data_IF_981852875372
#
_entry.id   IF_981852875372
#
_cell.length_a   1.000
_cell.length_b   1.000
_cell.length_c   1.000
_cell.angle_alpha   90.00
_cell.angle_beta   90.00
_cell.angle_gamma   90.00
#
_symmetry.space_group_name_H-M   'P 1'
#
loop_
_entity.id
_entity.type
_entity.pdbx_description
1 polymer ?
#
# COMPACT_ATOMS: atom_id res chain seq x y z
N UNK A 1 -1.88 19.13 23.65
CA UNK A 1 -1.28 18.63 22.50
C UNK A 1 -1.43 19.84 21.18
N UNK A 2 -2.86 19.95 20.87
CA UNK A 2 -3.29 21.31 19.98
C UNK A 2 -2.44 22.44 19.69
N UNK A 3 -2.01 22.90 20.65
CA UNK A 3 -1.26 24.13 20.88
C UNK A 3 0.47 23.83 20.15
N UNK A 4 0.60 22.43 20.51
CA UNK A 4 2.07 22.14 20.49
C UNK A 4 2.35 21.54 18.58
N UNK A 5 1.22 21.18 17.90
CA UNK A 5 0.98 20.91 16.44
C UNK A 5 0.96 22.18 15.90
N UNK A 6 0.25 23.22 16.31
CA UNK A 6 0.14 24.43 15.80
C UNK A 6 1.47 25.29 15.62
N UNK A 7 2.38 25.24 16.95
CA UNK A 7 3.05 26.12 17.43
C UNK A 7 4.58 25.28 15.93
N UNK A 8 4.62 24.23 15.96
CA UNK A 8 5.71 23.40 15.20
C UNK A 8 5.47 22.58 13.82
N UNK A 9 4.22 23.29 13.50
CA UNK A 9 4.28 22.99 11.96
C UNK A 9 3.15 23.65 11.32
N UNK A 10 2.40 25.18 11.64
CA UNK A 10 1.49 25.81 11.57
C UNK A 10 0.56 25.51 10.54
N UNK A 11 0.02 24.32 11.42
CA UNK A 11 -0.94 23.55 11.27
C UNK A 11 -2.60 24.31 11.94
N UNK A 12 -2.86 25.22 10.17
CA UNK A 12 -4.31 25.61 10.48
C UNK A 12 -5.76 25.03 10.83
N UNK A 13 -6.58 25.70 11.68
CA UNK A 13 -7.35 25.31 12.86
C UNK A 13 -8.62 24.00 11.81
N UNK A 14 -7.96 24.00 10.58
CA UNK A 14 -9.18 23.09 9.60
C UNK A 14 -8.44 21.81 8.99
N UNK A 15 -7.42 22.02 8.82
CA UNK A 15 -6.47 21.25 8.60
C UNK A 15 -6.15 19.91 9.97
N UNK A 16 -6.17 19.98 11.25
CA UNK A 16 -5.54 18.78 11.39
C UNK A 16 -6.23 18.00 11.94
N UNK A 17 -6.98 18.12 11.57
CA UNK A 17 -8.62 16.50 11.30
C UNK A 17 -8.35 15.92 10.36
N UNK A 18 -8.31 16.02 8.87
CA UNK A 18 -7.55 15.79 7.56
C UNK A 18 -5.93 15.30 7.73
N UNK A 19 -5.42 15.89 8.62
CA UNK A 19 -3.67 15.10 8.40
C UNK A 19 -3.98 13.92 9.39
N UNK A 20 -4.79 13.83 10.73
CA UNK A 20 -4.72 12.50 11.37
C UNK A 20 -5.48 11.63 10.75
N UNK A 21 -6.59 11.81 10.04
CA UNK A 21 -7.51 10.62 9.74
C UNK A 21 -6.26 10.01 8.62
N UNK A 22 -5.79 10.91 7.40
CA UNK A 22 -4.71 10.49 6.56
C UNK A 22 -3.70 9.75 7.39
N UNK A 23 -3.10 10.06 8.32
CA UNK A 23 -1.61 10.19 9.57
C UNK A 23 -2.41 8.47 9.50
N UNK A 24 -3.39 8.20 9.98
CA UNK A 24 -4.10 6.90 10.59
C UNK A 24 -4.10 6.20 9.51
N UNK A 25 -4.70 6.67 8.62
CA UNK A 25 -5.13 5.56 7.29
C UNK A 25 -3.71 5.04 6.53
N UNK A 26 -2.58 5.70 6.62
CA UNK A 26 -1.58 5.70 6.11
C UNK A 26 -0.45 4.68 6.79
N UNK A 27 -1.17 4.74 8.32
CA UNK A 27 -0.48 3.48 9.43
C UNK A 27 -0.92 2.57 9.09
N UNK A 28 -2.29 2.24 9.23
CA UNK A 28 -2.79 1.11 8.70
C UNK A 28 -2.69 0.12 7.79
N UNK A 29 -2.65 0.94 6.62
CA UNK A 29 -2.23 0.48 5.30
C UNK A 29 -0.13 -0.29 5.31
N UNK A 30 0.43 0.50 5.51
CA UNK A 30 1.46 -0.02 5.66
C UNK A 30 1.83 -0.82 6.87
N UNK A 31 1.54 -0.48 8.05
CA UNK A 31 1.27 -1.95 9.26
C UNK A 31 1.00 -2.97 8.28
N UNK A 32 -0.42 -3.58 7.90
CA UNK A 32 -0.66 -4.56 7.34
C UNK A 32 0.28 -4.51 5.88
N UNK A 33 0.82 -3.74 5.33
CA UNK A 33 1.59 -4.06 4.20
C UNK A 33 2.90 -5.43 4.41
N UNK A 34 3.47 -4.14 5.77
CA UNK A 34 4.74 -5.20 6.39
C UNK A 34 4.54 -6.08 6.98
N UNK A 35 3.20 -6.24 8.09
CA UNK A 35 2.89 -7.65 8.28
C UNK A 35 2.70 -8.59 7.25
N UNK A 36 1.64 -8.78 6.42
CA UNK A 36 1.28 -9.08 5.51
C UNK A 36 2.35 -9.46 4.73
N UNK A 37 4.01 -8.55 4.79
CA UNK A 37 4.74 -9.48 3.67
C UNK A 37 6.02 -9.94 4.45
N UNK A 38 5.80 -9.76 5.80
CA UNK A 38 6.73 -10.80 6.83
C UNK A 38 5.89 -11.86 6.75
N UNK A 39 4.96 -12.14 6.94
CA UNK A 39 3.97 -13.73 6.87
C UNK A 39 4.29 -14.23 5.73
N UNK A 40 4.02 -13.57 4.68
CA UNK A 40 4.46 -14.23 2.91
C UNK A 40 5.72 -14.52 3.15
N UNK A 41 6.61 -13.91 2.99
CA UNK A 41 8.11 -13.93 2.89
C UNK A 41 8.39 -15.05 3.82
N UNK A 42 7.81 -15.50 4.91
CA UNK A 42 8.69 -16.64 6.39
C UNK A 42 7.84 -17.95 5.38
N UNK A 43 6.40 -17.96 5.07
CA UNK A 43 5.57 -18.61 4.60
C UNK A 43 6.36 -19.59 3.26
N UNK A 44 6.94 -18.44 2.68
CA UNK A 44 7.25 -18.99 0.98
C UNK A 44 8.59 -19.65 1.27
N UNK A 45 9.40 -18.95 1.65
CA UNK A 45 10.43 -19.61 2.41
C UNK A 45 10.92 -20.68 3.32
N UNK A 46 9.85 -20.85 4.28
CA UNK A 46 9.67 -22.15 4.75
C UNK A 46 9.40 -23.38 3.96
N UNK A 47 8.33 -23.26 3.17
CA UNK A 47 7.77 -24.42 2.30
C UNK A 47 8.16 -24.47 0.82
N UNK A 48 8.78 -23.60 -0.08
CA UNK A 48 9.30 -23.33 -0.87
C UNK A 48 11.02 -23.03 -1.15
N UNK A 49 12.04 -23.49 -2.39
CA UNK A 49 13.37 -23.65 -2.27
C UNK A 49 13.21 -22.19 -2.72
N UNK A 50 14.99 -21.25 -2.40
CA UNK A 50 14.87 -20.02 -2.91
C UNK A 50 15.21 -20.00 -4.57
N UNK A 51 15.59 -20.93 -5.26
CA UNK A 51 15.13 -21.09 -6.74
C UNK A 51 13.62 -20.52 -7.06
N UNK A 52 12.45 -20.81 -6.10
CA UNK A 52 11.28 -20.46 -6.88
C UNK A 52 11.30 -18.67 -6.65
N UNK A 53 11.73 -18.62 -6.16
CA UNK A 53 12.09 -16.65 -5.77
C UNK A 53 11.78 -16.00 -6.91
N UNK A 54 12.75 -16.39 -8.09
CA UNK A 54 12.66 -15.20 -9.37
C UNK A 54 11.69 -15.75 -9.92
N UNK A 55 10.90 -16.80 -10.14
CA UNK A 55 9.09 -16.89 -10.47
C UNK A 55 8.13 -16.28 -10.44
N UNK A 56 8.43 -16.06 -8.60
CA UNK A 56 7.81 -15.27 -8.03
C UNK A 56 7.64 -13.70 -8.30
N UNK A 57 8.79 -13.22 -8.69
CA UNK A 57 9.11 -11.83 -8.77
C UNK A 57 8.56 -11.89 -10.13
N UNK A 58 9.02 -12.15 -10.86
CA UNK A 58 8.37 -12.02 -12.70
C UNK A 58 7.06 -12.08 -12.70
N UNK A 59 6.42 -13.40 -11.75
CA UNK A 59 5.16 -13.31 -11.54
C UNK A 59 4.43 -11.88 -11.20
N UNK A 60 4.63 -11.33 -9.84
CA UNK A 60 4.63 -10.15 -9.34
C UNK A 60 5.03 -8.40 -10.04
N UNK A 61 5.95 -8.88 -10.71
CA UNK A 61 5.92 -7.85 -12.33
C UNK A 61 4.80 -7.93 -13.04
N UNK A 62 4.79 -8.91 -13.91
CA UNK A 62 3.40 -9.28 -15.04
C UNK A 62 2.34 -8.92 -14.12
N UNK A 63 2.10 -9.48 -12.96
CA UNK A 63 0.68 -9.17 -12.59
C UNK A 63 0.39 -7.77 -11.81
N UNK A 64 1.39 -7.09 -11.41
CA UNK A 64 1.33 -5.63 -10.77
C UNK A 64 1.33 -4.88 -12.03
N UNK A 65 2.27 -5.01 -13.24
CA UNK A 65 1.78 -4.25 -14.35
C UNK A 65 0.75 -4.39 -15.07
N UNK A 66 -0.72 -5.68 -15.49
CA UNK A 66 -1.72 -6.04 -15.50
C UNK A 66 -2.45 -5.48 -15.04
N UNK A 67 -2.46 -5.38 -13.35
CA UNK A 67 -3.62 -4.85 -12.31
C UNK A 67 -3.48 -3.19 -12.30
N UNK A 68 -2.18 -2.59 -12.33
CA UNK A 68 -2.40 -1.10 -12.41
C UNK A 68 -2.79 -0.98 -13.47
N UNK A 69 -2.57 -1.32 -14.88
CA UNK A 69 -2.90 -0.98 -15.66
C UNK A 69 -4.66 -0.94 -16.23
N UNK A 70 -5.71 -2.30 -15.51
CA UNK A 70 -6.77 -2.22 -15.04
C UNK A 70 -7.14 -1.20 -14.48
N UNK A 71 -6.22 -0.82 -13.52
CA UNK A 71 -6.90 0.04 -12.34
C UNK A 71 -6.58 1.55 -12.61
N UNK A 72 -5.73 1.60 -13.38
CA UNK A 72 -5.93 2.92 -14.03
C UNK A 72 -7.13 3.49 -14.81
N UNK A 73 -7.12 2.71 -16.01
CA UNK A 73 -8.22 2.69 -16.69
C UNK A 73 -9.72 2.83 -15.85
N UNK A 74 -9.94 1.71 -15.09
CA UNK A 74 -10.94 2.11 -14.01
C UNK A 74 -11.34 3.59 -13.15
N UNK A 75 -10.59 3.60 -13.17
CA UNK A 75 -10.19 5.04 -12.40
C UNK A 75 -10.60 6.76 -13.17
N UNK A 76 -10.34 6.17 -14.20
CA UNK A 76 -10.75 7.47 -15.25
C UNK A 76 -12.31 7.91 -15.48
N UNK A 77 -12.83 6.34 -15.02
CA UNK A 77 -14.61 5.58 -15.44
C UNK A 77 -15.58 6.15 -13.89
N UNK A 78 -14.92 5.61 -13.04
CA UNK A 78 -15.69 5.26 -11.82
C UNK A 78 -15.14 6.86 -10.79
N UNK A 79 -15.84 7.42 -9.95
CA UNK A 79 -16.03 8.04 -8.74
C UNK A 79 -14.59 7.50 -7.85
N UNK A 80 -13.67 8.40 -7.30
CA UNK A 80 -12.76 8.26 -6.47
C UNK A 80 -13.13 7.31 -5.17
N UNK A 81 -14.08 7.81 -4.18
CA UNK A 81 -15.03 7.45 -3.29
C UNK A 81 -15.21 6.21 -3.23
N UNK A 82 -15.91 6.03 -4.42
CA UNK A 82 -16.64 4.33 -4.88
C UNK A 82 -15.17 3.66 -5.27
N UNK A 83 -14.21 4.05 -5.92
CA UNK A 83 -13.19 2.79 -6.33
C UNK A 83 -12.42 2.61 -5.26
N UNK A 84 -12.01 3.38 -4.00
CA UNK A 84 -11.77 3.28 -2.84
C UNK A 84 -12.02 2.35 -1.94
N UNK A 85 -13.56 2.38 -2.04
CA UNK A 85 -14.24 1.98 -0.93
C UNK A 85 -14.42 0.54 -1.37
N UNK A 86 -14.96 0.36 -3.13
CA UNK A 86 -14.73 -1.05 -3.31
C UNK A 86 -13.56 -2.26 -3.67
N UNK A 87 -12.76 -1.21 -3.57
CA UNK A 87 -11.35 -2.34 -3.55
C UNK A 87 -10.71 -2.58 -1.71
N UNK A 88 -11.31 -1.53 -1.17
CA UNK A 88 -10.77 -1.95 0.05
C UNK A 88 -11.97 -2.92 0.63
N UNK A 89 -12.61 -3.28 0.32
CA UNK A 89 -13.73 -4.24 0.72
C UNK A 89 -13.47 -5.83 0.15
N UNK A 90 -12.81 -5.36 -1.41
CA UNK A 90 -11.97 -6.56 -2.11
C UNK A 90 -11.22 -7.25 -1.65
N UNK A 91 -10.58 -6.30 -0.75
CA UNK A 91 -8.84 -6.69 -0.10
C UNK A 91 -9.44 -7.14 1.32
N UNK A 92 -10.59 -6.47 1.74
CA UNK A 92 -11.16 -7.08 3.49
C UNK A 92 -11.72 -8.54 2.93
N UNK A 93 -12.53 -8.44 2.07
CA UNK A 93 -12.98 -9.94 1.54
C UNK A 93 -11.60 -10.91 1.66
N UNK A 94 -10.71 -10.82 0.48
CA UNK A 94 -9.99 -11.43 -0.04
C UNK A 94 -8.84 -11.40 1.86
N UNK A 95 -8.56 -11.03 2.37
CA UNK A 95 -8.28 -10.95 3.85
C UNK A 95 -9.17 -12.26 4.50
N UNK A 96 -10.11 -12.30 4.86
CA UNK A 96 -10.88 -13.18 5.16
C UNK A 96 -10.79 -14.51 4.40
N UNK A 97 -10.93 -14.81 3.34
CA UNK A 97 -10.61 -15.81 2.60
C UNK A 97 -9.50 -16.51 2.97
N UNK A 98 -8.43 -15.60 2.51
CA UNK A 98 -7.07 -16.33 3.15
C UNK A 98 -6.42 -17.11 4.30
N UNK A 99 -7.17 -15.54 5.75
CA UNK A 99 -7.46 -16.53 6.72
C UNK A 99 -8.42 -17.63 6.85
N UNK A 100 -9.25 -17.85 6.41
CA UNK A 100 -9.82 -19.13 6.04
C UNK A 100 -8.84 -20.49 5.46
N UNK A 101 -8.40 -20.08 4.52
CA UNK A 101 -7.82 -21.07 4.06
C UNK A 101 -6.28 -21.32 5.00
N UNK A 102 -5.49 -20.26 5.42
CA UNK A 102 -4.42 -20.43 6.01
C UNK A 102 -5.01 -21.43 6.98
N UNK A 103 -5.92 -20.82 8.01
CA UNK A 103 -7.15 -21.97 9.05
C UNK A 103 -7.00 -23.35 8.76
N UNK A 104 -7.85 -23.57 7.46
CA UNK A 104 -8.28 -25.06 6.70
C UNK A 104 -6.97 -25.72 6.29
N UNK A 105 -6.19 -24.65 5.40
CA UNK A 105 -5.87 -25.40 3.97
C UNK A 105 -4.24 -25.95 4.58
N UNK A 106 -3.65 -25.19 5.26
CA UNK A 106 -2.12 -24.93 5.95
C UNK A 106 -1.51 -26.29 6.01
N UNK A 107 -2.50 -27.15 6.55
CA UNK A 107 -2.36 -28.89 6.27
C UNK A 107 -1.87 -29.42 4.94
N UNK A 108 -2.01 -28.62 3.30
CA UNK A 108 -2.27 -29.88 2.34
C UNK A 108 -1.07 -29.38 1.57
N UNK A 109 -0.42 -28.36 2.13
CA UNK A 109 1.06 -28.15 1.61
C UNK A 109 1.27 -27.40 0.06
N UNK A 110 0.08 -27.11 -0.75
CA UNK A 110 -0.69 -26.54 -1.85
C UNK A 110 0.48 -25.47 -2.31
N UNK A 111 1.70 -25.53 -3.12
CA UNK A 111 2.45 -25.03 -3.64
C UNK A 111 1.68 -23.39 -4.06
N UNK A 112 0.25 -23.81 -5.16
CA UNK A 112 -0.21 -22.63 -5.70
C UNK A 112 -0.85 -21.33 -5.00
N UNK A 113 -1.03 -21.89 -3.41
CA UNK A 113 -1.23 -21.50 -2.54
C UNK A 113 -0.33 -19.75 -2.28
N UNK A 114 0.87 -20.30 -2.04
CA UNK A 114 1.72 -19.74 -1.57
C UNK A 114 1.99 -19.01 -2.68
N UNK A 115 2.04 -19.07 -4.05
CA UNK A 115 2.56 -18.21 -4.71
C UNK A 115 1.05 -16.93 -5.63
N UNK A 116 -0.14 -17.47 -5.16
CA UNK A 116 -0.85 -16.96 -5.17
C UNK A 116 -0.90 -15.78 -3.85
N UNK A 117 -0.75 -16.40 -2.54
CA UNK A 117 -0.71 -15.07 -1.59
C UNK A 117 0.38 -14.15 -1.66
N UNK A 118 1.56 -14.67 -2.21
CA UNK A 118 3.00 -14.05 -2.58
C UNK A 118 2.31 -12.90 -3.69
N UNK A 119 1.86 -13.01 -4.74
CA UNK A 119 1.26 -12.28 -5.74
C UNK A 119 0.19 -10.74 -4.92
N UNK A 120 -0.46 -11.65 -4.39
CA UNK A 120 -1.88 -10.80 -3.86
C UNK A 120 -1.43 -10.07 -2.93
N UNK A 121 -0.39 -10.56 -1.97
CA UNK A 121 -0.03 -9.10 -1.16
C UNK A 121 0.64 -8.40 -1.46
N UNK A 122 1.56 -8.47 -2.74
CA UNK A 122 2.33 -6.90 -3.92
C UNK A 122 1.20 -6.35 -4.64
N UNK A 123 0.17 -6.96 -4.94
CA UNK A 123 -0.78 -6.57 -5.47
C UNK A 123 -1.26 -4.85 -4.46
N UNK A 124 -1.92 -5.91 -3.84
CA UNK A 124 -2.37 -5.27 -2.49
C UNK A 124 -1.65 -4.35 -2.14
N UNK A 125 -0.37 -4.34 -1.91
CA UNK A 125 1.09 -3.07 -1.94
C UNK A 125 0.85 -1.81 -2.64
N UNK A 126 0.67 -2.23 -4.16
CA UNK A 126 0.30 -1.41 -5.41
C UNK A 126 -0.65 -0.86 -4.86
N UNK A 127 -1.86 -1.31 -5.26
CA UNK A 127 -3.12 -0.63 -5.24
C UNK A 127 -3.04 0.45 -4.19
N UNK A 128 -2.83 0.05 -2.75
CA UNK A 128 -3.18 0.59 -1.64
C UNK A 128 -2.43 1.67 -1.42
N UNK A 129 -0.95 2.01 -1.78
CA UNK A 129 -0.07 2.89 -1.84
C UNK A 129 -0.50 4.34 -3.03
N UNK A 130 -1.14 3.41 -4.12
CA UNK A 130 -1.76 4.30 -4.88
C UNK A 130 -2.94 5.02 -4.87
N UNK A 131 -3.69 4.33 -4.13
CA UNK A 131 -5.23 4.89 -3.64
C UNK A 131 -4.80 6.06 -2.29
N UNK A 132 -3.57 5.66 -1.51
CA UNK A 132 -3.30 7.02 -0.58
C UNK A 132 -2.84 8.02 -1.35
N UNK A 133 -2.06 8.00 -2.18
CA UNK A 133 -1.33 9.02 -2.67
C UNK A 133 -2.34 10.18 -3.58
N UNK A 134 -3.03 9.02 -4.11
CA UNK A 134 -4.42 9.69 -4.93
C UNK A 134 -5.73 10.33 -4.21
N UNK A 135 -6.00 9.76 -3.16
CA UNK A 135 -6.79 10.41 -2.23
C UNK A 135 -5.82 11.83 -1.35
N UNK A 136 -4.46 11.67 -1.39
CA UNK A 136 -3.92 12.64 -0.32
C UNK A 136 -3.90 14.14 -1.50
N UNK A 137 -3.51 13.78 -2.77
CA UNK A 137 -3.49 14.78 -3.90
C UNK A 137 -4.67 14.84 -3.90
N UNK A 138 -5.79 14.17 -3.79
CA UNK A 138 -7.54 14.67 -3.44
C UNK A 138 -7.63 15.86 -2.18
N UNK A 139 -7.22 15.58 -1.39
CA UNK A 139 -7.54 16.29 -0.34
C UNK A 139 -6.54 17.38 0.10
N UNK A 140 -5.20 17.40 -0.39
CA UNK A 140 -4.12 18.54 -0.07
C UNK A 140 -4.14 19.24 -1.25
N UNK A 141 -3.60 20.42 -0.60
CA UNK A 141 -3.11 21.38 -1.77
C UNK A 141 -1.69 21.35 -1.83
N UNK A 142 -1.00 21.47 -3.13
CA UNK A 142 0.65 21.40 -3.56
C UNK A 142 1.28 22.47 -1.62
N UNK A 143 0.70 23.84 -1.49
CA UNK A 143 1.40 24.25 -0.15
C UNK A 143 0.91 23.45 0.92
N UNK A 144 -0.24 22.86 1.39
CA UNK A 144 -0.42 22.00 2.58
C UNK A 144 0.67 20.71 2.76
N UNK A 145 0.76 20.18 1.34
CA UNK A 145 1.08 19.01 0.82
C UNK A 145 3.21 19.15 1.42
N UNK A 146 3.53 20.01 0.84
CA UNK A 146 4.91 20.34 1.44
C UNK A 146 5.36 20.81 3.11
N UNK A 147 3.87 21.11 4.09
CA UNK A 147 4.00 20.98 5.65
C UNK A 147 3.66 19.76 5.83
N UNK A 148 2.63 19.07 5.50
CA UNK A 148 1.85 18.25 6.37
C UNK A 148 1.95 16.72 5.96
N UNK A 149 3.03 16.71 4.68
CA UNK A 149 3.46 15.27 4.47
C UNK A 149 4.56 14.92 5.30
N UNK A 150 5.16 15.82 5.54
CA UNK A 150 6.31 15.27 7.01
C UNK A 150 5.46 14.61 7.93
N UNK A 151 4.45 15.24 8.71
CA UNK A 151 3.59 14.19 9.63
C UNK A 151 3.14 13.12 9.20
N UNK A 152 2.29 13.34 8.16
CA UNK A 152 1.75 11.81 7.20
C UNK A 152 2.77 10.79 7.28
N UNK A 153 4.03 10.94 6.34
CA UNK A 153 5.11 9.85 6.62
C UNK A 153 5.37 9.69 7.67
N UNK A 154 6.00 10.24 8.72
CA UNK A 154 6.16 9.54 10.18
C UNK A 154 4.73 8.89 10.55
N UNK A 155 3.66 8.50 9.84
CA UNK A 155 2.31 7.33 10.16
C UNK A 155 2.86 6.52 9.08
N UNK A 156 3.56 6.59 8.23
CA UNK A 156 3.96 5.34 7.27
C UNK A 156 5.28 4.74 7.97
N UNK A 157 6.00 5.68 8.37
CA UNK A 157 7.57 4.67 9.12
C UNK A 157 7.07 4.33 10.61
N UNK A 158 6.06 4.88 11.11
CA UNK A 158 5.88 4.00 12.49
C UNK A 158 4.73 3.09 12.08
N UNK A 159 3.92 2.76 10.92
CA UNK A 159 3.85 2.11 10.78
C UNK A 159 4.31 0.35 10.57
N UNK A 160 5.23 1.15 9.86
CA UNK A 160 5.74 0.01 9.00
C UNK A 160 7.02 -0.80 10.37
N UNK A 161 7.35 0.10 11.49
CA UNK A 161 8.06 -0.61 12.52
C UNK A 161 6.95 -1.19 13.39
N UNK A 162 6.00 -0.60 13.60
CA UNK A 162 5.24 -1.55 14.54
C UNK A 162 4.29 -2.91 13.65
N UNK A 163 4.54 -2.56 12.46
CA UNK A 163 3.64 -3.96 11.42
C UNK A 163 5.07 -5.15 11.51
N UNK A 164 6.41 -4.54 11.31
CA UNK A 164 7.65 -5.41 11.61
C UNK A 164 7.74 -6.02 13.07
N UNK A 165 7.61 -5.67 13.92
CA UNK A 165 7.92 -5.93 15.41
C UNK A 165 6.55 -6.68 15.67
N UNK A 166 5.42 -6.12 15.58
CA UNK A 166 3.97 -7.23 15.81
C UNK A 166 4.10 -8.50 14.95
N UNK A 167 4.80 -8.72 13.50
CA UNK A 167 5.13 -9.44 13.12
C UNK A 167 5.18 -11.01 13.34
N UNK A 168 6.02 -10.68 14.43
CA UNK A 168 6.80 -11.65 15.31
C UNK A 168 6.01 -12.25 15.77
N UNK A 169 4.39 -11.68 16.58
CA UNK A 169 3.31 -12.39 17.55
C UNK A 169 3.13 -13.84 15.94
N UNK A 170 3.29 -13.65 15.01
CA UNK A 170 3.43 -14.97 14.29
C UNK A 170 3.72 -16.16 15.36
N UNK A 171 4.98 -15.93 15.69
CA UNK A 171 5.67 -17.39 15.90
C UNK A 171 5.03 -17.97 17.60
N UNK A 172 4.15 -16.49 18.18
CA UNK A 172 3.83 -16.73 19.53
C UNK A 172 1.98 -17.58 19.16
N UNK A 173 1.20 -16.45 18.76
CA UNK A 173 0.09 -16.68 18.30
C UNK A 173 -0.60 -17.54 17.05
N UNK A 174 0.09 -18.07 16.44
CA UNK A 174 -0.29 -18.30 14.61
C UNK A 174 -0.16 -18.06 14.02
N UNK A 175 0.79 -18.03 12.83
CA UNK A 175 0.72 -17.13 11.77
C UNK A 175 -1.00 -17.68 10.72
N UNK A 176 -1.62 -17.91 11.29
CA UNK A 176 -3.43 -17.79 10.67
C UNK A 176 -3.87 -16.82 11.56
N UNK A 177 -3.51 -16.13 12.51
CA UNK A 177 -4.57 -15.51 13.52
C UNK A 177 -3.97 -13.80 12.99
N UNK A 178 -2.73 -13.96 12.33
CA UNK A 178 -2.30 -12.81 12.39
C UNK A 178 -3.01 -11.85 10.97
N UNK A 179 -3.81 -12.33 10.18
CA UNK A 179 -4.78 -11.42 9.13
C UNK A 179 -6.10 -11.16 9.46
N UNK A 180 -6.54 -11.39 10.84
CA UNK A 180 -7.47 -10.74 11.19
C UNK A 180 -7.19 -9.73 12.14
N UNK A 181 -6.13 -9.21 12.85
CA UNK A 181 -5.26 -7.67 12.94
C UNK A 181 -5.61 -6.77 11.36
N UNK A 182 -4.97 -7.53 10.44
CA UNK A 182 -4.92 -6.58 8.77
C UNK A 182 -6.47 -6.17 8.87
N UNK A 183 -7.72 -7.58 8.98
CA UNK A 183 -8.84 -7.00 8.47
C UNK A 183 -9.51 -5.82 9.96
N UNK A 184 -9.51 -6.14 10.67
CA UNK A 184 -9.60 -4.90 11.59
C UNK A 184 -9.22 -3.80 11.04
N UNK A 185 -7.82 -3.83 10.68
CA UNK A 185 -7.21 -2.20 10.41
C UNK A 185 -7.56 -1.99 8.92
N UNK A 186 -8.04 -2.34 7.93
CA UNK A 186 -8.56 -2.32 6.76
C UNK A 186 -9.95 -1.99 7.43
N UNK A 187 -10.86 -2.35 7.68
CA UNK A 187 -12.04 -1.89 8.49
C UNK A 187 -12.20 -0.54 9.21
N UNK A 188 -11.08 -0.38 9.70
CA UNK A 188 -10.55 0.76 10.49
C UNK A 188 -10.77 1.69 9.35
N UNK A 189 -10.22 1.44 8.27
CA UNK A 189 -9.63 2.54 7.18
C UNK A 189 -10.73 2.93 6.39
N UNK A 190 -11.90 1.96 5.92
CA UNK A 190 -13.00 1.91 5.68
C UNK A 190 -13.65 2.91 6.78
N UNK A 191 -13.71 2.60 7.44
CA UNK A 191 -14.45 4.08 8.32
C UNK A 191 -13.74 5.51 8.46
N UNK A 192 -12.73 5.36 8.53
CA UNK A 192 -12.01 6.67 7.94
C UNK A 192 -11.81 7.72 6.93
N UNK A 193 -12.25 6.47 5.82
CA UNK A 193 -12.58 7.09 4.24
C UNK A 193 -13.94 7.59 4.19
N UNK A 194 -15.00 7.11 5.05
CA UNK A 194 -16.56 7.30 4.93
C UNK A 194 -16.01 8.77 5.81
N UNK A 195 -15.20 8.99 6.82
CA UNK A 195 -15.39 10.17 7.82
C UNK A 195 -15.02 11.27 6.73
N UNK A 196 -13.39 11.36 6.46
CA UNK A 196 -13.30 11.93 5.71
C UNK A 196 -14.10 12.63 4.35
N UNK A 197 -14.97 11.35 3.67
CA UNK A 197 -15.83 11.88 2.80
C UNK A 197 -16.96 12.62 3.39
N UNK A 198 -17.80 12.41 4.16
CA UNK A 198 -18.82 13.11 4.62
C UNK A 198 -18.58 14.35 4.84
N UNK A 199 -16.95 14.51 5.54
CA UNK A 199 -16.52 16.12 6.04
C UNK A 199 -16.59 16.82 4.98
N UNK A 200 -16.35 16.21 3.52
CA UNK A 200 -15.91 16.94 2.40
C UNK A 200 -17.10 17.15 1.81
N UNK A 201 -18.15 16.27 1.59
CA UNK A 201 -19.03 16.94 1.09
C UNK A 201 -19.81 17.88 1.71
N UNK A 202 -19.98 17.89 2.95
CA UNK A 202 -20.09 19.09 3.75
C UNK A 202 -19.83 20.95 3.57
N UNK A 203 -18.53 20.74 3.38
CA UNK A 203 -17.64 22.14 2.99
C UNK A 203 -17.52 22.40 1.95
N UNK A 204 -17.41 21.96 0.66
CA UNK A 204 -17.56 22.35 -0.77
C UNK A 204 -17.93 21.60 -1.67
N UNK A 205 -19.24 21.80 -2.49
CA UNK A 205 -19.91 20.85 -3.21
C UNK A 205 -19.11 21.15 -4.83
N UNK A 206 -19.20 22.69 -5.05
CA UNK A 206 -18.90 22.87 -6.46
C UNK A 206 -17.00 22.79 -6.23
N UNK A 207 -16.25 22.81 -5.36
CA UNK A 207 -14.37 22.57 -5.66
C UNK A 207 -14.35 21.30 -6.20
N UNK A 208 -14.93 20.19 -5.89
CA UNK A 208 -15.08 18.74 -6.66
C UNK A 208 -14.93 18.57 -7.80
N UNK A 209 -15.99 19.22 -8.74
CA UNK A 209 -15.97 18.76 -10.29
C UNK A 209 -14.57 19.58 -10.82
N UNK A 210 -14.22 20.75 -10.31
CA UNK A 210 -12.93 20.99 -11.23
C UNK A 210 -11.71 20.35 -10.71
N UNK A 211 -11.29 20.37 -9.48
CA UNK A 211 -10.43 18.92 -8.85
C UNK A 211 -10.30 17.51 -9.72
N UNK A 212 -11.56 16.92 -9.81
CA UNK A 212 -11.71 16.21 -10.59
C UNK A 212 -11.34 15.96 -11.63
N UNK A 213 -11.61 16.99 -12.54
CA UNK A 213 -11.33 17.34 -13.60
C UNK A 213 -9.87 17.65 -14.31
N UNK A 214 -9.21 17.85 -12.96
CA UNK A 214 -7.88 17.84 -13.70
C UNK A 214 -6.68 16.40 -12.90
N UNK A 215 -7.44 15.97 -12.26
CA UNK A 215 -7.00 14.48 -12.13
C UNK A 215 -7.09 13.58 -13.34
N UNK A 216 -8.28 13.94 -13.80
CA UNK A 216 -8.21 12.90 -15.31
C UNK A 216 -7.41 13.50 -16.26
N UNK A 217 -7.14 14.70 -16.20
CA UNK A 217 -6.11 15.15 -17.28
C UNK A 217 -5.12 15.01 -17.86
N UNK A 218 -4.39 14.87 -16.11
CA UNK A 218 -2.89 14.10 -15.87
C UNK A 218 -2.94 12.52 -15.73
N UNK A 219 -3.90 11.83 -16.22
CA UNK A 219 -3.94 9.99 -16.48
C UNK A 219 -3.89 9.31 -17.64
N UNK A 220 -3.73 10.45 -18.82
CA UNK A 220 -3.77 10.11 -20.67
C UNK A 220 -2.26 9.60 -20.36
N UNK A 221 -2.27 8.22 -20.53
CA UNK A 221 -1.24 7.69 -20.20
C UNK A 221 -0.44 7.78 -22.12
N UNK A 222 -1.19 8.40 -23.10
CA UNK A 222 -0.18 8.25 -24.18
C UNK A 222 0.36 10.03 -24.56
N UNK A 223 0.11 10.49 -23.36
CA UNK A 223 0.50 12.38 -22.95
C UNK A 223 1.77 12.14 -22.28
N UNK A 224 1.63 10.81 -21.17
CA UNK A 224 2.73 10.88 -19.87
C UNK A 224 3.69 10.43 -20.69
N UNK A 225 4.03 9.58 -21.95
CA UNK A 225 4.99 8.80 -22.62
C UNK A 225 5.73 9.98 -23.32
N UNK A 226 4.95 10.44 -23.75
CA UNK A 226 5.47 11.82 -24.74
C UNK A 226 6.20 12.77 -23.85
N UNK A 227 5.50 13.09 -22.74
CA UNK A 227 5.54 13.96 -21.84
C UNK A 227 7.39 13.87 -21.30
N UNK A 228 7.49 12.70 -20.82
CA UNK A 228 8.88 11.62 -21.35
C UNK A 228 9.79 11.90 -21.86
N UNK A 229 9.39 11.29 -23.13
CA UNK A 229 10.29 12.16 -24.09
C UNK A 229 10.67 13.41 -24.57
N UNK A 230 9.67 13.73 -24.23
CA UNK A 230 10.18 15.29 -24.74
C UNK A 230 10.65 16.55 -23.49
N UNK A 231 10.99 15.63 -22.14
CA UNK A 231 11.94 16.50 -21.32
C UNK A 231 12.88 15.76 -21.28
N UNK A 232 14.11 16.09 -20.66
CA UNK A 232 15.39 15.57 -20.75
C UNK A 232 15.58 15.36 -18.89
N UNK A 233 14.73 15.80 -18.42
CA UNK A 233 14.78 16.45 -16.87
C UNK A 233 13.81 14.95 -16.39
N UNK A 234 12.84 14.76 -16.94
CA UNK A 234 11.58 13.74 -16.60
C UNK A 234 12.51 12.61 -16.83
N UNK A 235 13.60 12.46 -18.21
CA UNK A 235 13.64 10.80 -18.79
C UNK A 235 15.04 10.78 -17.08
N UNK A 236 15.69 11.64 -16.85
CA UNK A 236 16.95 11.83 -15.69
C UNK A 236 16.38 11.23 -14.61
N UNK A 237 14.91 11.77 -13.98
CA UNK A 237 14.62 11.31 -12.91
C UNK A 237 13.94 9.94 -13.34
N UNK A 238 13.00 9.87 -13.81
CA UNK A 238 12.87 8.46 -14.18
C UNK A 238 13.90 7.29 -14.06
N UNK A 239 15.16 7.59 -15.12
CA UNK A 239 16.33 7.08 -15.03
C UNK A 239 16.98 6.60 -13.93
N UNK A 240 16.95 7.27 -12.54
CA UNK A 240 17.51 7.66 -11.24
C UNK A 240 16.26 6.45 -10.78
N UNK A 241 14.97 7.07 -10.68
CA UNK A 241 14.01 6.16 -9.46
C UNK A 241 14.21 4.75 -10.35
N UNK A 242 13.98 4.43 -11.60
CA UNK A 242 13.94 2.92 -12.17
C UNK A 242 15.41 1.82 -11.91
N UNK A 243 16.45 2.72 -11.50
CA UNK A 243 17.94 2.08 -11.43
C UNK A 243 17.85 1.94 -9.95
N UNK A 244 16.98 2.78 -8.71
CA UNK A 244 17.16 2.72 -7.80
C UNK A 244 16.40 1.31 -7.65
N UNK A 245 14.98 1.15 -8.28
CA UNK A 245 14.02 0.34 -7.65
C UNK A 245 15.27 -1.17 -8.14
N UNK A 246 15.26 -1.46 -9.80
CA UNK A 246 16.15 -2.59 -9.73
C UNK A 246 17.13 -3.17 -8.57
N UNK A 247 17.98 -1.74 -7.97
CA UNK A 247 19.05 -2.09 -6.82
C UNK A 247 18.48 -2.29 -5.69
N UNK A 248 17.40 -1.80 -5.19
CA UNK A 248 16.26 -2.47 -4.58
C UNK A 248 15.57 -3.86 -4.14
N UNK A 249 15.30 -4.26 -5.36
CA UNK A 249 14.57 -5.62 -5.91
C UNK A 249 15.95 -6.10 -5.78
N UNK A 250 17.03 -6.32 -6.54
CA UNK A 250 18.52 -7.14 -5.93
C UNK A 250 18.66 -7.21 -4.48
N UNK A 251 19.31 -6.36 -3.98
CA UNK A 251 19.48 -6.55 -2.58
C UNK A 251 18.00 -7.11 -1.54
N UNK A 252 16.96 -7.39 -2.05
CA UNK A 252 16.29 -7.68 -1.14
C UNK A 252 15.90 -9.28 -1.63
N UNK A 253 16.07 -9.67 -2.85
CA UNK A 253 16.77 -10.86 -3.53
C UNK A 253 17.82 -11.65 -3.06
N UNK A 254 19.15 -10.56 -2.97
CA UNK A 254 20.18 -11.13 -2.01
C UNK A 254 20.28 -11.87 -0.61
N UNK A 255 19.44 -10.49 -0.07
CA UNK A 255 18.98 -10.52 1.40
C UNK A 255 18.48 -12.07 1.59
N UNK A 256 16.92 -12.48 1.07
CA UNK A 256 16.12 -13.53 0.98
C UNK A 256 17.14 -14.78 0.85
N UNK A 257 18.41 -14.97 -0.31
CA UNK A 257 18.91 -15.87 -0.48
C UNK A 257 19.63 -16.00 0.80
N UNK A 258 20.71 -15.46 1.40
CA UNK A 258 21.39 -15.43 2.62
C UNK A 258 20.64 -16.05 3.94
N UNK A 259 19.53 -15.15 4.11
CA UNK A 259 18.64 -15.37 5.12
C UNK A 259 17.97 -17.12 4.73
N UNK A 260 18.10 -17.66 3.83
CA UNK A 260 17.65 -19.12 3.52
C UNK A 260 18.58 -20.05 4.52
N UNK A 261 20.54 -19.16 3.52
CA UNK A 261 21.05 -20.37 3.60
C UNK A 261 21.35 -20.23 5.16
N UNK A 262 21.51 -19.16 6.07
CA UNK A 262 22.03 -19.39 7.68
C UNK A 262 20.93 -19.43 8.70
N UNK A 263 19.19 -19.77 8.10
CA UNK A 263 18.21 -19.81 8.83
C UNK A 263 17.81 -21.06 8.22
N UNK A 264 18.42 -22.25 8.26
CA UNK A 264 18.48 -23.87 8.41
C UNK A 264 18.00 -24.74 8.36
N UNK A 265 17.88 -24.09 9.84
CA UNK A 265 17.19 -24.78 11.15
C UNK A 265 16.55 -24.08 12.13
N UNK A 266 15.17 -24.38 12.28
CA UNK A 266 14.18 -23.65 13.51
C UNK A 266 14.47 -24.93 14.53
N UNK A 267 15.20 -24.60 15.58
CA UNK A 267 14.91 -24.40 16.81
C UNK A 267 14.58 -23.42 17.58
#
# INVERSE_FOLDING_TARGET
MRKLLQKLFDIREGEISSTLLMFSYIFSVIFCLVMLKSIRDSLFLDRLSVNELPVVFILVAISAAVVSTIYSRYSQRVSLNVMIRWSLLIIISNLVIFWVLLRFYLQAGDRWFLYTFYVWVAIFGVISTSQFWILANYIFNARQAKRLFGIIGAGAISGGIFGGYLSQLATVYGTENLPLLCILLMSFCLLMLEVIWRRRQSIAPGQQSRRKRQLKQDQNAAGIFRLFADSRHLLYLAGIVGVGVIVANLVDFQYKAVVKEIITDKD
#
